data_IF_657366974013
#
_entry.id   IF_657366974013
#
_cell.length_a   1.000
_cell.length_b   1.000
_cell.length_c   1.000
_cell.angle_alpha   90.00
_cell.angle_beta   90.00
_cell.angle_gamma   90.00
#
_symmetry.space_group_name_H-M   'P 1'
#
loop_
_entity.id
_entity.type
_entity.pdbx_description
1 polymer ?
#
# COMPACT_ATOMS: atom_id res chain seq x y z
N UNK A 1 0.23 8.82 -8.45
CA UNK A 1 0.57 7.54 -7.78
C UNK A 1 -0.76 6.58 -7.81
N UNK A 2 -0.82 5.37 -8.61
CA UNK A 2 -1.83 4.60 -7.88
C UNK A 2 -1.85 3.48 -6.83
N UNK A 3 -2.70 3.93 -6.35
CA UNK A 3 -3.17 3.06 -5.26
C UNK A 3 -3.91 1.65 -6.02
N UNK A 4 -3.90 0.70 -4.60
CA UNK A 4 -4.44 -0.50 -4.80
C UNK A 4 -4.88 -1.20 -3.79
N UNK A 5 -5.62 -2.50 -4.24
CA UNK A 5 -6.14 -3.07 -2.92
C UNK A 5 -5.73 -4.77 -3.78
N UNK A 6 -5.10 -5.11 -3.27
CA UNK A 6 -4.95 -7.07 -3.75
C UNK A 6 -4.94 -7.99 -2.37
N UNK A 7 -5.20 -9.16 -3.00
CA UNK A 7 -5.03 -10.50 -2.15
C UNK A 7 -3.59 -11.50 -2.89
N UNK A 8 -3.33 -11.84 -1.86
CA UNK A 8 -2.05 -13.18 -1.41
C UNK A 8 -2.15 -13.64 -0.62
N UNK A 9 -2.07 -14.93 -0.81
CA UNK A 9 -2.50 -16.39 -0.11
C UNK A 9 -3.50 -15.90 1.15
N UNK A 10 -4.56 -15.39 0.53
CA UNK A 10 -6.23 -15.36 0.70
C UNK A 10 -5.93 -14.16 1.57
N UNK A 11 -5.37 -13.50 1.74
CA UNK A 11 -5.08 -12.56 2.47
C UNK A 11 -5.54 -10.98 1.88
N UNK A 12 -6.22 -9.99 2.66
CA UNK A 12 -6.47 -8.92 1.63
C UNK A 12 -5.16 -7.75 2.50
N UNK A 13 -4.34 -6.96 1.41
CA UNK A 13 -4.11 -6.20 1.39
C UNK A 13 -3.87 -4.79 0.47
N UNK A 14 -2.83 -3.77 1.01
CA UNK A 14 -3.18 -2.34 0.04
C UNK A 14 -1.42 -2.39 0.29
N UNK A 15 -1.13 -1.32 -1.36
CA UNK A 15 -0.34 -0.53 -1.42
C UNK A 15 0.09 0.24 -2.76
N UNK A 16 0.96 0.47 -3.10
CA UNK A 16 0.75 1.57 -4.54
C UNK A 16 1.98 0.92 -5.61
N UNK A 17 1.11 1.09 -6.79
CA UNK A 17 1.75 0.61 -8.13
C UNK A 17 2.97 1.65 -8.03
N UNK A 18 4.47 1.13 -8.38
CA UNK A 18 5.39 2.03 -8.32
C UNK A 18 6.11 2.11 -9.89
N UNK A 19 5.66 0.64 -10.59
CA UNK A 19 5.76 0.83 -11.77
C UNK A 19 4.81 0.20 -12.98
N UNK A 20 4.57 -0.27 -13.85
CA UNK A 20 3.49 -0.99 -14.71
C UNK A 20 3.65 -2.45 -14.18
N UNK A 21 4.40 -2.92 -13.60
CA UNK A 21 4.52 -4.51 -13.59
C UNK A 21 4.82 -4.79 -11.93
N UNK A 22 4.81 -3.60 -10.63
CA UNK A 22 5.56 -3.89 -8.97
C UNK A 22 4.58 -3.39 -7.98
N UNK A 23 4.13 -3.74 -7.47
CA UNK A 23 3.05 -3.44 -6.15
C UNK A 23 3.98 -3.08 -5.02
N UNK A 24 4.13 -2.09 -4.00
CA UNK A 24 5.38 -1.77 -2.90
C UNK A 24 4.02 -1.62 -2.26
N UNK A 25 3.91 -2.80 -1.15
CA UNK A 25 3.29 -2.86 0.21
C UNK A 25 3.17 -1.83 1.17
N UNK A 26 2.20 -0.98 1.32
CA UNK A 26 2.37 0.09 2.68
C UNK A 26 2.42 -0.38 3.40
N UNK A 27 1.67 -1.57 4.07
CA UNK A 27 1.10 -1.94 5.74
C UNK A 27 2.95 -2.10 6.65
N UNK A 28 4.23 -2.71 6.05
CA UNK A 28 5.44 -2.47 6.41
C UNK A 28 5.79 -1.33 6.53
N UNK A 29 5.60 -0.39 5.63
CA UNK A 29 6.01 0.25 5.51
C UNK A 29 5.35 1.71 6.92
N UNK A 30 4.27 1.92 6.76
CA UNK A 30 3.65 2.54 8.13
C UNK A 30 3.53 1.95 9.54
N UNK A 31 3.91 0.70 9.32
CA UNK A 31 4.39 0.34 10.64
C UNK A 31 5.99 1.02 11.22
N UNK A 32 7.03 0.89 10.50
CA UNK A 32 7.72 1.69 10.63
C UNK A 32 7.86 3.34 11.33
N UNK A 33 7.04 3.95 10.15
CA UNK A 33 6.51 5.05 10.78
C UNK A 33 6.04 5.18 12.56
N UNK A 34 5.44 4.10 12.53
CA UNK A 34 4.76 3.94 13.96
C UNK A 34 3.30 3.83 13.72
N UNK A 35 2.74 4.14 12.58
CA UNK A 35 1.61 4.26 11.81
C UNK A 35 1.15 3.00 11.90
N UNK A 36 0.26 2.23 12.77
CA UNK A 36 -0.46 1.02 13.24
C UNK A 36 -1.95 0.85 12.92
N UNK A 37 -2.48 1.93 12.26
CA UNK A 37 -4.18 2.33 12.64
C UNK A 37 -4.65 2.25 11.24
N UNK A 38 -3.87 1.92 10.19
CA UNK A 38 -4.77 1.72 8.80
C UNK A 38 -4.53 0.56 8.11
N UNK A 39 -5.94 -0.42 8.94
CA UNK A 39 -6.09 -2.11 8.35
C UNK A 39 -6.36 -2.30 6.85
N UNK A 40 -6.83 -0.82 6.38
CA UNK A 40 -7.32 -0.97 4.86
C UNK A 40 -6.98 0.48 3.79
N UNK A 41 -7.02 0.32 2.66
CA UNK A 41 -6.48 1.18 2.01
C UNK A 41 -7.45 2.67 2.51
N UNK A 42 -8.61 2.43 2.66
CA UNK A 42 -9.53 3.31 3.10
C UNK A 42 -9.47 4.23 4.31
N UNK A 43 -8.72 3.35 4.92
CA UNK A 43 -8.57 3.69 6.35
C UNK A 43 -6.98 4.62 6.25
N UNK A 44 -6.30 3.93 5.83
CA UNK A 44 -5.03 4.71 5.57
C UNK A 44 -5.36 6.49 4.55
N UNK A 45 -6.23 6.34 3.77
CA UNK A 45 -6.58 7.70 3.15
C UNK A 45 -7.47 8.69 4.06
N UNK A 46 -8.16 7.99 4.88
CA UNK A 46 -8.77 8.78 6.05
C UNK A 46 -8.17 9.55 6.91
N UNK A 47 -7.30 8.45 7.45
CA UNK A 47 -6.38 8.74 8.43
C UNK A 47 -4.83 9.84 8.32
N UNK A 48 -4.28 9.65 7.31
CA UNK A 48 -3.07 10.38 7.30
C UNK A 48 -3.36 11.91 6.39
N UNK A 49 -2.95 12.61 6.64
CA UNK A 49 -3.04 14.35 6.00
C UNK A 49 -1.82 14.06 4.68
N UNK A 50 -1.85 14.66 3.82
CA UNK A 50 -1.39 14.65 2.98
C UNK A 50 0.08 14.86 2.70
N UNK A 51 0.24 15.42 4.05
CA UNK A 51 1.99 15.55 4.32
C UNK A 51 2.67 14.37 4.78
N UNK A 52 1.62 13.50 5.65
CA UNK A 52 2.49 12.23 6.19
C UNK A 52 2.13 11.26 5.19
N UNK A 53 1.12 11.41 3.72
CA UNK A 53 1.44 10.35 3.05
C UNK A 53 2.58 10.99 2.12
N UNK A 54 3.36 12.36 2.02
CA UNK A 54 4.01 12.55 1.06
C UNK A 54 5.66 12.14 1.74
N UNK A 55 5.75 12.21 3.21
CA UNK A 55 6.42 11.39 4.05
C UNK A 55 7.09 10.00 3.71
N UNK A 56 5.64 9.01 3.43
CA UNK A 56 5.97 7.59 3.49
C UNK A 56 6.45 7.74 1.87
N UNK A 57 5.96 8.04 0.96
CA UNK A 57 5.88 8.29 -0.45
C UNK A 57 7.62 8.47 -1.10
N UNK A 58 8.75 9.90 -0.19
CA UNK A 58 9.54 9.74 0.17
C UNK A 58 10.59 8.68 0.33
N UNK A 59 9.98 7.78 1.29
CA UNK A 59 10.76 6.55 1.97
C UNK A 59 10.90 5.45 1.10
N UNK A 60 9.61 5.45 0.18
CA UNK A 60 9.32 4.59 -1.03
C UNK A 60 10.57 3.50 -1.44
N UNK A 61 11.63 4.22 -2.27
CA UNK A 61 12.77 3.72 -2.77
C UNK A 61 13.51 2.86 -1.87
N UNK A 62 13.39 3.12 -0.63
CA UNK A 62 14.40 2.49 0.43
C UNK A 62 13.64 1.17 0.52
N UNK A 63 12.25 0.25 -0.09
CA UNK A 63 12.06 -0.96 0.44
C UNK A 63 12.00 -1.05 -0.81
N UNK A 64 12.77 -1.57 -1.91
CA UNK A 64 12.52 -1.58 -3.41
C UNK A 64 12.82 -3.40 -3.28
N UNK A 65 13.31 -3.80 -2.27
CA UNK A 65 13.27 -4.93 -2.36
C UNK A 65 11.86 -5.87 -1.28
N UNK A 66 10.99 -5.21 -1.27
CA UNK A 66 9.71 -5.27 -0.50
C UNK A 66 8.32 -5.42 -1.79
N UNK A 67 8.70 -4.97 -2.98
CA UNK A 67 8.50 -5.25 -4.12
C UNK A 67 7.67 -6.55 -4.67
N UNK A 68 6.29 -6.47 -5.03
CA UNK A 68 5.56 -7.74 -5.25
C UNK A 68 5.44 -7.49 -6.76
N UNK A 69 5.78 -8.49 -7.46
CA UNK A 69 4.68 -8.62 -8.70
C UNK A 69 3.57 -8.55 -8.97
N UNK A 70 2.63 -7.52 -9.66
CA UNK A 70 1.69 -7.51 -9.82
C UNK A 70 1.10 -8.79 -10.50
N UNK A 71 1.60 -9.54 -11.10
CA UNK A 71 1.13 -10.55 -11.67
C UNK A 71 1.03 -11.88 -10.75
N UNK A 72 1.72 -11.64 -9.61
CA UNK A 72 1.69 -12.77 -8.59
C UNK A 72 0.19 -12.58 -7.68
N UNK A 73 -0.14 -11.81 -7.48
CA UNK A 73 -1.37 -11.31 -6.56
C UNK A 73 -2.69 -11.02 -7.84
N UNK A 74 -4.11 -11.20 -6.97
CA UNK A 74 -5.03 -11.27 -7.30
C UNK A 74 -5.74 -9.58 -7.29
N UNK A 75 -5.94 -8.65 -8.03
CA UNK A 75 -6.59 -7.59 -7.89
C UNK A 75 -7.15 -7.46 -7.39
N UNK A 76 -7.91 -6.40 -6.63
CA UNK A 76 -9.51 -6.64 -5.71
C UNK A 76 -9.62 -5.00 -6.49
N UNK A 77 -11.41 -4.19 -5.97
CA UNK A 77 -11.65 -3.10 -6.12
C UNK A 77 -10.63 -2.02 -5.15
N UNK A 78 -10.34 -0.99 -5.46
CA UNK A 78 -9.27 -0.59 -4.55
C UNK A 78 -10.17 -0.16 -2.94
N UNK A 79 -11.48 -0.02 -3.09
CA UNK A 79 -11.96 0.30 -1.72
C UNK A 79 -13.78 -0.92 -1.67
N UNK A 80 -12.97 -1.92 -1.48
CA UNK A 80 -14.53 -3.01 -1.58
C UNK A 80 -15.44 -2.71 -1.40
N UNK A 81 -15.32 -1.76 0.27
CA UNK A 81 -16.70 -0.97 0.95
C UNK A 81 -16.39 0.16 1.32
N UNK A 82 -17.03 0.92 0.58
CA UNK A 82 -17.03 2.43 0.22
C UNK A 82 -17.55 3.26 1.51
#
# INVERSE_FOLDING_TARGET
MKYLTYEINSEMSYGVLVDENNILPLKPIIQEFGLNNAPDLLSFIRQYNIQTVNDILEALPRYAEQMIPLNSVKLLSPIPYP
#
